data_IF_919411522632
#
_entry.id   IF_919411522632
#
_cell.length_a   1.000
_cell.length_b   1.000
_cell.length_c   1.000
_cell.angle_alpha   90.00
_cell.angle_beta   90.00
_cell.angle_gamma   90.00
#
_symmetry.space_group_name_H-M   'P 1'
#
loop_
_entity.id
_entity.type
_entity.pdbx_description
1 polymer ?
#
# COMPACT_ATOMS: atom_id res chain seq x y z
N UNK A 1 -21.70 -29.15 16.10
CA UNK A 1 -20.62 -27.84 16.66
C UNK A 1 -19.98 -27.93 14.63
N UNK A 2 -19.02 -29.13 14.43
CA UNK A 2 -18.22 -28.96 13.38
C UNK A 2 -19.52 -28.48 11.96
N UNK A 3 -20.71 -28.73 12.27
CA UNK A 3 -21.32 -28.26 11.05
C UNK A 3 -21.28 -26.73 10.93
N UNK A 4 -21.59 -25.88 12.21
CA UNK A 4 -21.79 -24.52 12.51
C UNK A 4 -20.67 -24.17 11.88
N UNK A 5 -19.59 -24.07 12.23
CA UNK A 5 -18.55 -23.94 12.38
C UNK A 5 -17.76 -24.29 11.14
N UNK A 6 -18.34 -24.86 10.13
CA UNK A 6 -18.06 -25.40 8.28
C UNK A 6 -19.43 -24.43 7.82
N UNK A 7 -20.29 -24.06 8.23
CA UNK A 7 -21.48 -23.23 7.70
C UNK A 7 -20.75 -21.64 7.49
N UNK A 8 -19.93 -21.79 8.50
CA UNK A 8 -19.77 -19.81 8.84
C UNK A 8 -18.29 -19.83 8.02
N UNK A 9 -17.47 -21.12 8.40
CA UNK A 9 -16.57 -20.62 7.20
C UNK A 9 -16.95 -20.65 5.58
N UNK A 10 -17.60 -21.45 5.28
CA UNK A 10 -18.27 -21.54 4.06
C UNK A 10 -18.98 -20.34 3.59
N UNK A 11 -19.37 -19.40 4.34
CA UNK A 11 -20.45 -18.32 3.64
C UNK A 11 -19.24 -17.47 4.09
N UNK A 12 -18.48 -17.23 4.97
CA UNK A 12 -17.46 -16.05 4.95
C UNK A 12 -16.49 -15.83 3.72
N UNK A 13 -15.88 -17.15 3.70
CA UNK A 13 -15.43 -17.73 2.08
C UNK A 13 -16.13 -17.07 0.62
N UNK A 14 -18.05 -17.18 0.85
CA UNK A 14 -18.40 -16.73 -0.69
C UNK A 14 -18.62 -15.45 -0.46
N UNK A 15 -19.04 -14.60 1.05
CA UNK A 15 -19.04 -12.88 0.65
C UNK A 15 -17.48 -12.29 0.42
N UNK A 16 -16.91 -13.07 0.69
CA UNK A 16 -15.68 -12.56 0.26
C UNK A 16 -15.08 -12.96 -1.56
N UNK A 17 -15.26 -14.18 -1.98
CA UNK A 17 -15.43 -14.28 -2.99
C UNK A 17 -16.13 -13.72 -4.19
N UNK A 18 -17.33 -13.18 -3.69
CA UNK A 18 -18.38 -12.51 -4.56
C UNK A 18 -17.69 -10.73 -4.49
N UNK A 19 -17.82 -10.59 -3.41
CA UNK A 19 -17.13 -9.03 -3.39
C UNK A 19 -15.97 -9.00 -4.72
N UNK A 20 -14.63 -9.86 -4.48
CA UNK A 20 -13.41 -10.11 -5.17
C UNK A 20 -14.58 -9.92 -6.67
N UNK A 21 -14.91 -10.49 -7.25
CA UNK A 21 -15.37 -10.99 -8.45
C UNK A 21 -15.97 -10.04 -8.95
N UNK A 22 -16.86 -9.12 -7.90
CA UNK A 22 -17.69 -7.72 -8.05
C UNK A 22 -16.68 -6.36 -8.49
N UNK A 23 -15.50 -6.41 -7.63
CA UNK A 23 -14.77 -5.04 -7.77
C UNK A 23 -14.26 -5.69 -9.00
N UNK A 24 -13.17 -6.59 -9.23
CA UNK A 24 -12.46 -6.89 -10.09
C UNK A 24 -12.99 -6.57 -11.57
N UNK A 25 -13.41 -6.25 -12.19
CA UNK A 25 -13.67 -5.43 -12.81
C UNK A 25 -13.86 -4.17 -13.30
N UNK A 26 -14.43 -3.58 -12.04
CA UNK A 26 -14.50 -1.99 -11.61
C UNK A 26 -12.80 -1.53 -11.50
N UNK A 27 -11.93 -1.38 -11.01
CA UNK A 27 -10.55 -1.62 -10.99
C UNK A 27 -9.50 -2.63 -11.37
N UNK A 28 -8.69 -1.03 -11.43
CA UNK A 28 -7.03 -1.46 -12.36
C UNK A 28 -6.44 -0.99 -11.87
N UNK A 29 -4.85 -1.20 -11.46
CA UNK A 29 -3.49 -0.91 -10.85
C UNK A 29 -2.42 -0.48 -12.14
N UNK A 30 -1.61 0.32 -12.13
CA UNK A 30 -0.81 0.52 -12.65
C UNK A 30 0.16 0.00 -12.16
N UNK A 31 0.82 -0.50 -11.84
CA UNK A 31 2.82 -1.22 -12.23
C UNK A 31 3.92 -0.53 -12.36
N UNK A 32 4.44 0.21 -10.84
CA UNK A 32 5.76 1.29 -11.88
C UNK A 32 6.52 0.30 -11.07
N UNK A 33 7.73 0.05 -11.81
CA UNK A 33 9.12 -1.07 -11.09
C UNK A 33 9.98 0.29 -10.25
N UNK A 34 10.20 0.24 -9.20
CA UNK A 34 11.42 0.94 -8.47
C UNK A 34 12.36 0.40 -7.88
N UNK A 35 13.35 0.49 -9.23
CA UNK A 35 14.72 -0.91 -9.42
C UNK A 35 15.43 -0.13 -8.29
N UNK A 36 15.46 0.61 -7.78
CA UNK A 36 16.45 1.20 -6.79
C UNK A 36 16.67 0.61 -5.31
N UNK A 37 15.09 -0.26 -5.17
CA UNK A 37 14.54 -0.77 -3.63
C UNK A 37 13.86 -2.03 -4.42
N UNK A 38 14.39 -2.31 -5.32
CA UNK A 38 13.92 -3.78 -5.43
C UNK A 38 12.30 -3.60 -5.29
N UNK A 39 11.64 -2.83 -5.49
CA UNK A 39 9.88 -2.86 -4.94
C UNK A 39 8.87 -2.63 -6.35
N UNK A 40 8.29 -2.84 -6.49
CA UNK A 40 6.78 -2.16 -7.06
C UNK A 40 5.94 -1.02 -6.22
N UNK A 41 5.73 -0.30 -6.78
CA UNK A 41 4.64 0.66 -7.00
C UNK A 41 3.18 0.35 -7.37
N UNK A 42 2.29 0.32 -6.98
CA UNK A 42 0.96 -0.25 -7.28
C UNK A 42 -0.18 0.64 -7.23
N UNK A 43 -0.60 1.82 -8.25
CA UNK A 43 -1.44 2.86 -8.12
C UNK A 43 -2.73 2.29 -8.91
N UNK A 44 -3.71 2.35 -7.59
CA UNK A 44 -4.69 1.92 -8.24
C UNK A 44 -5.93 2.93 -9.01
N UNK A 45 -6.67 2.67 -9.90
CA UNK A 45 -7.30 3.91 -10.49
C UNK A 45 -8.53 4.26 -9.82
N UNK A 46 -9.48 3.71 -8.88
CA UNK A 46 -10.25 4.24 -7.88
C UNK A 46 -9.95 3.97 -6.37
N UNK A 47 -10.31 5.06 -5.88
CA UNK A 47 -9.90 5.73 -4.55
C UNK A 47 -10.82 4.87 -3.55
N UNK A 48 -10.64 4.51 -2.09
CA UNK A 48 -11.31 3.43 -1.62
C UNK A 48 -12.05 4.66 -0.56
N UNK A 49 -13.34 4.23 -0.35
CA UNK A 49 -14.06 5.02 0.77
C UNK A 49 -13.44 5.13 1.80
N UNK A 50 -13.08 4.28 2.95
CA UNK A 50 -12.54 3.97 3.88
C UNK A 50 -10.86 3.84 4.29
N UNK A 51 -10.14 4.33 2.80
CA UNK A 51 -9.08 4.12 3.42
C UNK A 51 -8.11 5.21 3.97
N UNK A 52 -7.43 4.41 4.80
CA UNK A 52 -6.74 5.46 5.52
C UNK A 52 -5.31 5.07 5.42
N UNK A 53 -4.29 6.18 5.21
CA UNK A 53 -2.99 6.07 5.44
C UNK A 53 -2.16 4.57 6.24
N UNK A 54 -1.43 4.12 6.27
CA UNK A 54 -1.29 2.71 7.38
C UNK A 54 -2.11 2.34 7.31
N UNK A 55 -3.54 1.65 6.82
CA UNK A 55 -4.28 1.04 6.78
C UNK A 55 -4.02 -0.24 5.87
N UNK A 56 -4.33 -1.45 6.13
CA UNK A 56 -4.01 -2.57 5.22
C UNK A 56 -5.17 -2.82 4.01
N UNK A 57 -5.06 -3.69 3.08
CA UNK A 57 -6.26 -4.34 1.57
C UNK A 57 -5.34 -5.14 1.51
N UNK A 58 -6.32 -6.47 1.34
CA UNK A 58 -5.93 -7.51 0.19
C UNK A 58 -6.05 -7.11 -1.00
N UNK A 59 -4.76 -7.59 -2.06
CA UNK A 59 -4.73 -7.46 -3.92
C UNK A 59 -4.85 -8.66 -3.81
N UNK A 60 -5.71 -8.63 -5.01
CA UNK A 60 -5.77 -9.74 -6.16
C UNK A 60 -5.44 -9.03 -7.24
N UNK A 61 -4.35 -9.61 -7.73
CA UNK A 61 -3.86 -9.41 -9.88
C UNK A 61 -3.74 -10.64 -10.02
N UNK A 62 -5.00 -11.28 -11.11
CA UNK A 62 -5.20 -12.39 -11.95
C UNK A 62 -3.93 -12.95 -12.49
N UNK A 63 -3.72 -11.62 -13.19
CA UNK A 63 -2.40 -11.89 -14.18
C UNK A 63 -1.04 -12.24 -13.84
N UNK A 64 -1.01 -12.05 -12.02
CA UNK A 64 0.43 -12.58 -12.18
C UNK A 64 0.32 -13.25 -10.72
N UNK A 65 -1.15 -13.99 -10.35
CA UNK A 65 -1.26 -15.21 -9.59
C UNK A 65 -2.66 -15.54 -9.64
N UNK A 66 -3.41 -16.42 -10.10
CA UNK A 66 -5.08 -16.91 -10.60
C UNK A 66 -5.51 -17.01 -9.39
N UNK A 67 -4.91 -17.24 -8.12
CA UNK A 67 -5.33 -17.85 -7.06
C UNK A 67 -5.39 -17.11 -5.40
N UNK A 68 -4.49 -16.30 -5.87
CA UNK A 68 -3.48 -15.80 -4.27
C UNK A 68 -3.94 -14.29 -4.05
N UNK A 69 -4.19 -14.18 -2.51
CA UNK A 69 -4.91 -12.81 -2.33
C UNK A 69 -3.71 -12.28 -1.50
N UNK A 70 -3.16 -10.66 -1.23
CA UNK A 70 -1.76 -10.87 -0.54
C UNK A 70 -1.96 -9.42 0.11
N UNK A 71 -1.97 -9.51 1.75
CA UNK A 71 -2.48 -8.01 2.36
C UNK A 71 -0.87 -7.07 2.02
N UNK A 72 -1.51 -5.51 2.23
CA UNK A 72 -0.41 -5.08 2.02
C UNK A 72 -0.30 -3.46 2.64
N UNK A 73 0.20 -2.91 2.32
CA UNK A 73 -0.27 -1.65 3.72
C UNK A 73 -0.08 -0.33 2.36
N UNK A 74 -0.97 0.40 2.74
CA UNK A 74 -1.91 1.26 2.21
C UNK A 74 -0.44 2.81 2.65
N UNK A 75 0.08 3.19 0.92
CA UNK A 75 1.21 4.45 1.67
C UNK A 75 -0.04 5.53 1.59
N UNK A 76 -0.74 5.97 0.45
CA UNK A 76 -1.60 6.88 -0.09
C UNK A 76 -2.73 6.75 -0.01
N UNK A 77 -3.71 7.50 0.37
CA UNK A 77 -5.66 7.12 0.27
C UNK A 77 -5.58 7.57 -1.37
N UNK A 78 -5.21 9.22 -1.96
CA UNK A 78 -5.69 9.42 -3.21
C UNK A 78 -4.71 9.56 -3.95
N UNK A 79 -4.01 9.41 -5.09
CA UNK A 79 -4.49 7.87 -4.98
C UNK A 79 -3.92 6.87 -4.22
N UNK A 80 -4.96 5.58 -4.12
CA UNK A 80 -4.49 4.63 -3.61
C UNK A 80 -3.22 3.85 -4.20
N UNK A 81 -2.06 3.73 -2.92
CA UNK A 81 -1.28 3.43 -3.27
C UNK A 81 -0.34 2.38 -2.33
N UNK A 82 0.53 1.33 -2.79
CA UNK A 82 1.10 0.47 -2.24
C UNK A 82 2.65 0.41 -2.63
N UNK A 83 3.20 0.37 -2.23
CA UNK A 83 4.77 -0.26 -2.18
C UNK A 83 5.12 -1.63 -1.63
N UNK A 84 5.32 -2.56 -2.76
CA UNK A 84 5.42 -3.72 -1.98
C UNK A 84 6.99 -4.38 -2.80
N UNK A 85 7.44 -4.79 -1.53
CA UNK A 85 9.18 -4.74 -2.17
C UNK A 85 8.84 -6.05 -2.33
N UNK A 86 10.03 -6.65 -3.37
CA UNK A 86 10.20 -7.80 -4.27
C UNK A 86 10.46 -8.74 -3.17
N UNK A 87 10.39 -9.77 -2.83
CA UNK A 87 10.67 -11.03 -2.34
C UNK A 87 10.70 -12.34 -2.55
N UNK A 88 9.48 -13.16 -2.55
CA UNK A 88 9.97 -14.08 -2.91
C UNK A 88 8.33 -14.58 -3.35
N UNK A 89 8.23 -15.57 -4.73
CA UNK A 89 6.47 -15.90 -4.89
C UNK A 89 5.58 -14.61 -5.84
N UNK A 90 4.59 -14.05 -5.18
CA UNK A 90 4.04 -13.35 -5.94
C UNK A 90 4.71 -11.58 -6.00
N UNK A 91 5.31 -11.64 -4.71
CA UNK A 91 5.40 -9.94 -4.72
C UNK A 91 6.99 -9.84 -5.61
N UNK A 92 7.77 -11.32 -5.98
CA UNK A 92 8.81 -11.40 -7.18
C UNK A 92 8.21 -11.16 -8.66
N UNK A 93 6.81 -12.36 -9.11
CA UNK A 93 6.09 -11.91 -10.12
C UNK A 93 5.84 -11.03 -10.37
N UNK A 94 5.64 -10.02 -9.71
CA UNK A 94 4.57 -8.89 -9.96
C UNK A 94 5.74 -7.95 -10.14
N UNK A 95 7.14 -7.63 -9.22
CA UNK A 95 8.23 -6.53 -9.70
C UNK A 95 8.87 -7.25 -11.20
N UNK A 96 8.81 -8.56 -11.16
CA UNK A 96 9.23 -8.88 -13.04
C UNK A 96 8.24 -8.67 -13.83
N UNK A 97 7.27 -8.67 -13.52
CA UNK A 97 5.81 -8.02 -14.44
C UNK A 97 5.98 -6.57 -14.50
N UNK A 98 6.14 -5.63 -13.92
CA UNK A 98 6.45 -4.25 -13.69
C UNK A 98 7.33 -3.91 -14.29
N UNK A 99 8.80 -4.76 -14.13
CA UNK A 99 10.21 -4.53 -15.17
C UNK A 99 9.83 -4.75 -16.60
N UNK A 100 9.35 -5.59 -16.91
CA UNK A 100 9.00 -6.28 -17.94
C UNK A 100 8.50 -5.31 -19.10
N UNK A 101 6.90 -4.22 -18.28
CA UNK A 101 6.37 -3.34 -18.95
C UNK A 101 5.96 -2.65 -17.82
N UNK A 102 6.64 -0.78 -18.06
CA UNK A 102 7.23 0.03 -16.99
C UNK A 102 5.39 0.28 -17.09
N UNK A 103 4.39 1.07 -16.20
CA UNK A 103 3.38 1.59 -16.40
C UNK A 103 2.15 0.25 -16.84
N UNK A 104 2.38 -0.39 -17.03
CA UNK A 104 0.84 -1.63 -17.00
C UNK A 104 0.11 -1.15 -16.32
N UNK A 105 -1.29 -1.79 -16.81
CA UNK A 105 -2.69 -1.71 -16.42
C UNK A 105 -2.90 -2.83 -15.95
N UNK A 106 -2.90 -3.60 -14.91
CA UNK A 106 -3.86 -4.61 -14.72
C UNK A 106 -5.28 -4.74 -14.13
N UNK A 107 -6.08 -5.76 -14.58
CA UNK A 107 -7.04 -5.64 -13.36
C UNK A 107 -6.76 -6.56 -12.20
N UNK A 108 -7.33 -5.51 -11.45
CA UNK A 108 -6.95 -5.95 -9.69
C UNK A 108 -8.11 -5.69 -8.61
N UNK A 109 -8.39 -6.85 -8.47
CA UNK A 109 -9.25 -6.96 -6.99
C UNK A 109 -8.76 -6.51 -5.77
N UNK A 110 -9.58 -5.90 -4.64
CA UNK A 110 -9.38 -4.93 -3.59
C UNK A 110 -10.38 -5.21 -2.74
N UNK A 111 -10.02 -6.20 -1.21
CA UNK A 111 -10.68 -6.20 0.05
C UNK A 111 -10.09 -5.51 1.31
N UNK A 112 -10.97 -4.93 1.48
CA UNK A 112 -9.99 -3.81 2.87
C UNK A 112 -11.10 -2.70 2.59
N UNK A 113 -10.91 -1.48 3.08
CA UNK A 113 -9.52 -1.42 4.08
C UNK A 113 -9.60 -1.80 5.63
N UNK A 114 -8.53 -2.74 6.20
CA UNK A 114 -8.57 -3.03 7.47
C UNK A 114 -7.53 -2.42 8.30
N UNK A 115 -7.65 -2.81 9.53
CA UNK A 115 -6.95 -1.94 10.31
C UNK A 115 -7.10 -0.90 11.20
N UNK A 116 -6.20 -0.49 12.46
CA UNK A 116 -6.52 0.85 12.91
C UNK A 116 -5.78 1.63 13.02
N UNK A 117 -5.91 2.51 12.10
CA UNK A 117 -4.32 4.05 12.43
C UNK A 117 -4.42 4.74 13.95
N UNK A 118 -3.50 4.24 14.39
CA UNK A 118 -3.39 5.54 15.42
C UNK A 118 -3.66 6.21 15.28
N UNK A 119 -4.33 7.06 16.18
CA UNK A 119 -4.38 8.74 16.33
C UNK A 119 -3.13 9.25 16.90
N UNK A 120 -2.24 10.06 15.83
CA UNK A 120 -0.87 11.45 16.16
C UNK A 120 -1.37 12.18 16.80
N UNK A 121 -2.37 12.94 15.90
CA UNK A 121 -2.45 14.47 16.90
C UNK A 121 -3.40 14.34 18.06
N UNK A 122 -2.42 15.23 19.24
CA UNK A 122 -3.19 15.43 20.35
C UNK A 122 -1.78 15.05 21.34
N UNK A 123 -0.56 14.81 20.73
CA UNK A 123 0.27 14.23 21.27
C UNK A 123 1.72 15.97 20.66
N UNK A 124 2.29 16.18 22.03
CA UNK A 124 3.13 17.24 21.98
C UNK A 124 4.85 16.42 20.62
N UNK A 125 4.89 15.28 21.10
CA UNK A 125 5.42 15.19 20.10
C UNK A 125 5.31 13.30 19.73
N UNK A 126 5.74 12.79 18.33
CA UNK A 126 5.66 11.97 17.96
C UNK A 126 6.79 11.32 17.38
N UNK A 127 7.03 9.99 17.63
CA UNK A 127 8.29 9.30 17.33
C UNK A 127 7.98 8.33 16.60
N UNK A 128 8.72 8.32 15.69
CA UNK A 128 7.39 6.64 14.69
C UNK A 128 9.30 5.72 14.22
N UNK A 129 9.23 5.19 14.53
CA UNK A 129 10.51 3.97 14.14
C UNK A 129 10.02 2.95 13.16
N UNK A 130 10.67 2.42 11.84
CA UNK A 130 10.71 1.73 11.26
C UNK A 130 11.67 0.72 10.83
N UNK A 131 11.79 -0.51 10.30
CA UNK A 131 12.51 -1.19 9.69
C UNK A 131 12.31 -1.43 8.62
N UNK A 132 13.44 -1.72 8.10
CA UNK A 132 13.18 -2.26 6.41
C UNK A 132 12.04 -1.81 5.75
N UNK A 133 11.08 -2.77 5.17
CA UNK A 133 9.89 -2.77 4.44
C UNK A 133 8.80 -2.22 5.40
N UNK A 134 8.74 -1.84 6.68
CA UNK A 134 7.88 -1.50 7.91
C UNK A 134 7.69 0.05 7.49
N UNK A 135 8.98 0.59 6.94
CA UNK A 135 8.46 1.87 6.26
C UNK A 135 6.92 2.19 6.03
N UNK A 136 6.73 1.45 5.18
CA UNK A 136 5.26 1.74 3.94
C UNK A 136 4.06 2.02 5.39
N UNK A 137 4.30 1.55 6.57
CA UNK A 137 3.04 1.93 7.14
C UNK A 137 3.40 3.27 7.96
N UNK A 138 4.93 3.15 8.76
CA UNK A 138 5.15 4.80 9.98
C UNK A 138 5.40 5.85 8.90
N UNK A 139 5.39 5.74 7.32
CA UNK A 139 6.01 7.02 6.45
C UNK A 139 4.37 7.73 5.73
N UNK A 140 3.52 6.42 6.01
CA UNK A 140 2.03 6.58 5.85
C UNK A 140 1.55 7.73 6.77
N UNK A 141 1.77 6.93 7.90
CA UNK A 141 1.48 8.11 8.91
C UNK A 141 2.11 9.18 9.33
N UNK A 142 3.63 9.20 8.90
CA UNK A 142 4.54 10.68 8.67
C UNK A 142 3.59 11.77 7.79
N UNK A 143 3.38 11.32 6.39
CA UNK A 143 2.64 12.04 5.58
C UNK A 143 1.37 12.80 6.12
N UNK A 144 0.60 11.48 6.43
CA UNK A 144 -0.96 11.85 7.30
C UNK A 144 -1.08 12.69 8.25
N UNK A 145 0.35 12.41 9.09
CA UNK A 145 0.34 13.74 10.04
C UNK A 145 0.98 14.94 9.62
N UNK A 146 1.64 15.31 8.89
CA UNK A 146 2.48 16.47 7.95
C UNK A 146 1.29 17.24 7.21
N UNK A 147 0.50 16.63 6.99
CA UNK A 147 -0.48 17.17 6.32
C UNK A 147 -1.83 17.55 6.73
N UNK A 148 -2.03 17.29 8.27
CA UNK A 148 -3.24 17.50 9.30
C UNK A 148 -2.12 18.65 10.00
N UNK A 149 -1.31 18.82 10.25
CA UNK A 149 -0.62 20.03 10.98
C UNK A 149 -1.15 21.70 10.51
N UNK A 150 -0.85 22.56 11.37
CA UNK A 150 -1.56 23.93 10.77
C UNK A 150 -0.07 24.11 11.04
N UNK A 151 0.24 25.60 10.54
CA UNK A 151 1.52 26.47 10.36
C UNK A 151 1.87 26.44 11.01
N UNK A 152 0.92 27.01 12.56
CA UNK A 152 1.25 27.32 14.32
C UNK A 152 1.36 26.00 15.14
N UNK A 153 1.38 24.94 14.63
CA UNK A 153 1.52 23.99 15.27
C UNK A 153 3.02 23.87 15.76
N UNK A 154 2.76 23.67 17.35
CA UNK A 154 4.14 23.17 18.28
C UNK A 154 4.72 21.47 18.29
N UNK A 155 4.01 21.02 17.53
CA UNK A 155 4.25 19.25 17.66
C UNK A 155 5.01 18.95 16.82
N UNK A 156 5.72 18.10 17.13
CA UNK A 156 7.28 17.63 16.00
C UNK A 156 7.05 16.46 16.17
N UNK A 157 7.72 15.67 14.77
CA UNK A 157 8.22 14.27 14.78
C UNK A 157 9.07 13.89 14.40
N UNK A 158 9.40 13.18 14.43
CA UNK A 158 10.90 12.64 14.78
C UNK A 158 10.68 10.95 14.02
N UNK A 159 11.13 10.86 12.48
CA UNK A 159 11.08 9.70 11.68
C UNK A 159 12.46 8.94 12.04
N UNK A 160 12.54 7.78 11.97
CA UNK A 160 13.59 6.95 12.08
C UNK A 160 13.57 5.74 11.69
N UNK A 161 14.21 5.41 10.53
CA UNK A 161 14.54 4.79 9.42
C UNK A 161 15.48 3.46 9.39
N UNK A 162 15.35 2.31 9.97
CA UNK A 162 16.60 1.16 9.55
C UNK A 162 16.48 0.88 8.73
N UNK A 163 17.28 0.81 8.10
CA UNK A 163 17.93 0.57 6.64
C UNK A 163 19.11 -0.78 6.12
N UNK A 164 18.96 -1.39 5.72
CA UNK A 164 20.19 -2.74 5.30
C UNK A 164 20.73 -2.30 4.09
N UNK A 165 20.33 -1.07 3.24
CA UNK A 165 21.31 -0.80 1.85
C UNK A 165 20.35 0.73 1.59
N UNK A 166 21.72 1.21 1.08
CA UNK A 166 21.67 2.71 0.82
C UNK A 166 19.92 2.97 -0.38
N UNK A 167 19.87 1.79 -0.88
CA UNK A 167 19.09 1.78 -2.21
C UNK A 167 17.76 1.96 -1.89
N UNK A 168 17.48 1.64 -0.61
CA UNK A 168 16.22 1.18 0.01
C UNK A 168 15.66 2.99 0.86
N UNK A 169 16.35 3.91 0.93
CA UNK A 169 15.80 4.97 1.54
C UNK A 169 15.51 5.75 0.52
N UNK A 170 16.27 6.08 -1.09
CA UNK A 170 15.88 7.08 -2.26
C UNK A 170 14.53 6.97 -2.64
N UNK A 171 13.70 5.36 -2.61
CA UNK A 171 12.47 5.35 -2.72
C UNK A 171 11.64 6.02 -2.69
N UNK A 172 11.62 6.35 -0.93
CA UNK A 172 10.75 7.38 -0.37
C UNK A 172 11.34 8.80 -0.55
N UNK A 173 12.20 9.57 -0.96
CA UNK A 173 12.62 10.75 -0.89
C UNK A 173 12.61 11.14 -2.62
N UNK A 174 12.55 10.38 -3.11
CA UNK A 174 12.56 10.71 -4.92
C UNK A 174 11.32 11.81 -5.49
N UNK A 175 10.03 11.55 -4.62
CA UNK A 175 8.39 11.48 -5.74
C UNK A 175 7.78 12.63 -4.96
N UNK A 176 9.17 13.90 -4.33
CA UNK A 176 8.54 15.60 -4.32
C UNK A 176 9.11 16.00 -5.07
N UNK A 177 10.09 16.01 -6.12
CA UNK A 177 10.91 16.55 -7.14
C UNK A 177 10.19 16.14 -8.68
N UNK A 178 9.69 15.07 -9.10
CA UNK A 178 9.52 15.05 -10.48
C UNK A 178 8.49 15.84 -10.97
N UNK A 179 7.18 16.29 -9.96
CA UNK A 179 6.21 16.88 -10.63
C UNK A 179 6.37 18.17 -11.09
N UNK A 180 7.47 18.67 -10.82
CA UNK A 180 8.03 20.55 -11.28
C UNK A 180 8.68 20.46 -12.65
N UNK A 181 9.54 18.80 -12.97
CA UNK A 181 9.89 19.31 -14.47
C UNK A 181 9.17 18.92 -15.46
N UNK A 182 7.87 18.98 -15.84
CA UNK A 182 7.69 18.66 -17.36
C UNK A 182 6.49 19.70 -17.37
N UNK A 183 6.80 21.14 -17.00
CA UNK A 183 6.48 22.24 -17.76
C UNK A 183 7.23 23.00 -18.05
N UNK A 184 8.00 22.68 -18.84
CA UNK A 184 8.79 23.79 -19.88
C UNK A 184 8.87 23.49 -21.31
#
# INVERSE_FOLDING_TARGET
>A
MALIATSMYALDRSIRLSRLIYYLPLNTATLTPLRASNATRVTLSRSMAYAAPGSHAFLYIPSIRACQTHPFTMVSRDPVEFVISARNGFTKDLFKAACERPGRKVRTGIEGAYGCVPKTLGYDRVVLFAGGSGVTFTFALAVDWAKKQDAESKQSLDFIWSVRTAGESKTFITNDNDSSNQAS
#
